data_IF_394785404521
#
_entry.id   IF_394785404521
#
_cell.length_a   1.000
_cell.length_b   1.000
_cell.length_c   1.000
_cell.angle_alpha   90.00
_cell.angle_beta   90.00
_cell.angle_gamma   90.00
#
_symmetry.space_group_name_H-M   'P 1'
#
loop_
_entity.id
_entity.type
_entity.pdbx_description
1 polymer ?
#
# COMPACT_ATOMS: atom_id res chain seq x y z
N UNK A 1 3.62 16.12 24.37
CA UNK A 1 3.10 15.40 23.31
C UNK A 1 3.73 14.45 22.06
N UNK A 2 3.02 13.51 22.18
CA UNK A 2 3.71 12.47 20.77
C UNK A 2 3.88 13.18 19.46
N UNK A 3 5.30 13.37 18.74
CA UNK A 3 5.65 13.32 17.76
C UNK A 3 5.19 12.93 16.34
N UNK A 4 4.39 13.17 15.75
CA UNK A 4 3.40 12.19 14.47
C UNK A 4 5.01 12.46 13.47
N UNK A 5 5.48 10.40 13.51
CA UNK A 5 6.36 10.57 12.57
C UNK A 5 5.70 9.81 11.12
N UNK A 6 5.76 9.74 10.20
CA UNK A 6 5.63 9.73 9.10
C UNK A 6 6.00 7.99 8.82
N UNK A 7 5.57 7.25 8.28
CA UNK A 7 5.97 6.03 7.95
C UNK A 7 7.26 6.02 7.24
N UNK A 8 7.76 6.80 6.38
CA UNK A 8 8.63 7.32 5.63
C UNK A 8 9.57 7.27 6.38
N UNK A 9 10.21 8.40 7.37
CA UNK A 9 11.00 8.70 8.26
C UNK A 9 10.55 7.79 9.22
N UNK A 10 9.63 7.14 9.62
CA UNK A 10 10.34 5.50 10.95
C UNK A 10 11.08 4.36 9.98
N UNK A 11 10.97 4.56 8.97
CA UNK A 11 11.58 3.07 7.93
C UNK A 11 12.85 4.08 7.17
N UNK A 12 13.34 4.90 7.24
CA UNK A 12 15.21 6.01 7.44
C UNK A 12 15.18 5.36 8.36
N UNK A 13 14.75 5.80 9.53
CA UNK A 13 15.16 5.56 10.83
C UNK A 13 15.91 4.49 11.19
N UNK A 14 15.03 3.51 10.73
CA UNK A 14 15.10 2.12 11.09
C UNK A 14 16.53 1.56 10.14
N UNK A 15 16.53 1.45 8.73
CA UNK A 15 17.25 1.65 8.17
C UNK A 15 18.69 2.06 8.42
N UNK A 16 19.23 3.20 8.52
CA UNK A 16 19.81 4.30 8.61
C UNK A 16 21.06 4.43 9.97
N UNK A 17 19.66 4.72 11.19
CA UNK A 17 20.65 4.70 12.49
C UNK A 17 20.73 3.66 12.86
N UNK A 18 19.62 2.88 12.95
CA UNK A 18 19.54 1.29 13.88
C UNK A 18 20.04 0.28 13.04
N UNK A 19 20.04 -0.12 12.00
CA UNK A 19 20.47 -0.80 10.91
C UNK A 19 19.68 -2.35 10.92
N UNK A 20 18.03 -2.05 11.35
CA UNK A 20 17.34 -2.93 11.96
C UNK A 20 16.88 -3.97 10.71
N UNK A 21 16.29 -3.04 9.78
CA UNK A 21 16.13 -3.71 8.56
C UNK A 21 16.79 -3.04 7.21
N UNK A 22 17.41 -4.43 6.18
CA UNK A 22 18.25 -4.11 5.08
C UNK A 22 17.59 -2.88 3.95
N UNK A 23 17.99 -2.35 2.97
CA UNK A 23 17.30 -1.37 2.22
C UNK A 23 16.62 -2.05 1.37
N UNK A 24 16.16 -3.34 0.27
CA UNK A 24 15.39 -4.19 -0.15
C UNK A 24 14.07 -3.79 0.62
N UNK A 25 14.40 -4.22 2.22
CA UNK A 25 13.11 -4.21 2.65
C UNK A 25 12.22 -3.25 2.91
N UNK A 26 13.15 -2.30 2.83
CA UNK A 26 12.44 -0.56 3.17
C UNK A 26 12.18 -0.16 2.17
N UNK A 27 12.78 -0.40 0.44
CA UNK A 27 11.99 -0.33 -0.38
C UNK A 27 11.00 -1.12 -0.59
N UNK A 28 10.53 -2.18 -0.36
CA UNK A 28 9.39 -3.14 -0.77
C UNK A 28 8.36 -2.43 0.46
N UNK A 29 8.15 -2.31 1.84
CA UNK A 29 7.45 -1.23 2.83
C UNK A 29 6.95 -0.14 2.01
N UNK A 30 7.90 0.81 1.21
CA UNK A 30 7.50 2.05 0.81
C UNK A 30 6.43 1.29 -0.59
N UNK A 31 6.98 0.60 -1.19
CA UNK A 31 5.80 0.28 -2.57
C UNK A 31 4.80 -0.11 -1.86
N UNK A 32 4.64 -1.08 -1.30
CA UNK A 32 3.29 -1.77 -0.37
C UNK A 32 2.51 -0.05 -0.06
N UNK A 33 2.89 0.59 0.68
CA UNK A 33 2.46 1.83 1.16
C UNK A 33 2.08 2.80 0.20
N UNK A 34 3.04 3.00 -1.08
CA UNK A 34 2.13 3.27 -1.77
C UNK A 34 0.89 3.14 -2.29
N UNK A 35 1.09 1.30 -2.70
CA UNK A 35 0.07 0.88 -3.44
C UNK A 35 -1.54 0.73 -2.46
N UNK A 36 -1.07 1.24 -1.79
CA UNK A 36 -2.31 0.91 -0.03
C UNK A 36 -3.04 2.56 -0.66
N UNK A 37 -2.27 3.64 -0.81
CA UNK A 37 -2.63 5.13 -0.72
C UNK A 37 -3.05 5.19 -1.98
N UNK A 38 -2.63 4.24 -3.19
CA UNK A 38 -3.39 4.43 -4.35
C UNK A 38 -5.16 3.81 -4.33
N UNK A 39 -5.07 2.55 -3.62
CA UNK A 39 -6.13 1.60 -3.45
C UNK A 39 -7.05 2.52 -3.12
N UNK A 40 -6.71 3.25 -2.01
CA UNK A 40 -7.50 3.84 -0.83
C UNK A 40 -7.63 5.25 -1.43
N UNK A 41 -7.68 5.99 -2.89
CA UNK A 41 -7.91 6.91 -3.25
C UNK A 41 -8.92 6.27 -4.23
N UNK A 42 -8.58 5.47 -5.11
CA UNK A 42 -9.70 4.43 -5.63
C UNK A 42 -11.02 4.57 -5.53
N UNK A 43 -10.92 3.52 -4.07
CA UNK A 43 -12.02 3.45 -3.15
C UNK A 43 -13.02 4.28 -2.95
N UNK A 44 -11.98 5.63 -2.26
CA UNK A 44 -12.66 6.99 -2.09
C UNK A 44 -13.85 7.45 -3.00
N UNK A 45 -13.27 7.23 -4.33
CA UNK A 45 -13.69 7.52 -5.40
C UNK A 45 -14.68 6.79 -6.02
N UNK A 46 -15.12 5.53 -5.80
CA UNK A 46 -16.06 4.86 -5.96
C UNK A 46 -16.38 4.68 -7.14
N UNK A 47 -18.00 5.13 -7.92
CA UNK A 47 -17.79 4.89 -9.20
C UNK A 47 -17.63 5.95 -9.66
N UNK A 48 -17.29 7.05 -9.42
CA UNK A 48 -16.62 7.89 -10.22
C UNK A 48 -15.30 7.74 -10.13
N UNK A 49 -14.35 6.76 -10.23
CA UNK A 49 -13.20 6.10 -10.62
C UNK A 49 -13.64 5.04 -12.17
N UNK A 50 -14.72 4.76 -12.02
CA UNK A 50 -15.02 3.75 -13.16
C UNK A 50 -14.58 2.01 -12.31
N UNK A 51 -13.85 2.01 -11.09
CA UNK A 51 -13.88 0.94 -10.50
C UNK A 51 -14.79 0.04 -9.50
N UNK A 52 -15.92 0.31 -10.00
CA UNK A 52 -16.94 -0.67 -9.20
C UNK A 52 -17.54 -1.17 -10.31
N UNK A 53 -17.73 -2.30 -10.49
CA UNK A 53 -18.36 -3.27 -11.40
C UNK A 53 -17.95 -4.78 -11.11
N UNK A 54 -18.16 -6.06 -12.02
CA UNK A 54 -17.61 -7.10 -11.84
C UNK A 54 -16.65 -7.46 -12.96
N UNK A 55 -15.24 -7.90 -12.71
CA UNK A 55 -14.43 -8.67 -13.56
C UNK A 55 -14.88 -9.58 -14.55
N UNK A 56 -15.04 -9.71 -15.37
CA UNK A 56 -15.42 -10.92 -16.25
C UNK A 56 -14.44 -12.26 -16.05
N UNK A 57 -14.22 -12.23 -15.19
CA UNK A 57 -13.05 -13.19 -15.35
C UNK A 57 -12.53 -13.64 -13.95
N UNK A 58 -12.62 -14.70 -13.31
CA UNK A 58 -12.48 -15.73 -12.44
C UNK A 58 -11.05 -15.71 -11.95
N UNK A 59 -10.84 -15.82 -10.22
CA UNK A 59 -9.78 -16.35 -9.72
C UNK A 59 -9.65 -17.87 -9.82
N UNK A 60 -8.08 -17.93 -9.48
CA UNK A 60 -7.62 -19.25 -9.72
C UNK A 60 -8.57 -20.08 -8.55
N UNK A 61 -9.24 -19.70 -7.86
CA UNK A 61 -10.18 -20.10 -6.44
C UNK A 61 -11.86 -20.24 -7.04
N UNK A 62 -12.09 -19.82 -8.42
CA UNK A 62 -13.26 -20.01 -8.92
C UNK A 62 -14.10 -19.02 -8.55
N UNK A 63 -13.69 -17.69 -7.97
CA UNK A 63 -14.24 -16.63 -7.45
C UNK A 63 -14.69 -15.52 -8.31
N UNK A 64 -15.63 -14.95 -8.88
CA UNK A 64 -15.69 -13.59 -9.70
C UNK A 64 -15.33 -12.51 -9.04
N UNK A 65 -14.41 -11.51 -9.54
CA UNK A 65 -13.72 -10.98 -9.35
C UNK A 65 -14.30 -9.65 -9.48
N UNK A 66 -14.20 -8.65 -8.58
CA UNK A 66 -14.96 -7.86 -8.84
C UNK A 66 -14.15 -6.34 -8.97
#
# INVERSE_FOLDING_TARGET
MSKRISLTRYLVEQQRVDGHIPSQLRLLLEVVARACKSISQAVNKGDLGGVLGVASTENVQGEVQK
#
